data_IF_131483892011
#
_entry.id   IF_131483892011
#
_cell.length_a   1.000
_cell.length_b   1.000
_cell.length_c   1.000
_cell.angle_alpha   90.00
_cell.angle_beta   90.00
_cell.angle_gamma   90.00
#
_symmetry.space_group_name_H-M   'P 1'
#
loop_
_entity.id
_entity.type
_entity.pdbx_description
1 polymer ?
#
# COMPACT_ATOMS: atom_id res chain seq x y z
N UNK A 1 -4.24 -24.67 -8.41
CA UNK A 1 -2.54 -24.42 -7.69
C UNK A 1 -3.13 -23.55 -6.81
N UNK A 2 -2.22 -24.00 -5.36
CA UNK A 2 -2.49 -22.82 -4.53
C UNK A 2 -0.67 -22.11 -4.06
N UNK A 3 -0.59 -21.25 -4.18
CA UNK A 3 0.91 -20.37 -4.33
C UNK A 3 0.94 -19.45 -2.73
N UNK A 4 2.05 -20.00 -2.11
CA UNK A 4 1.51 -19.64 -0.71
C UNK A 4 3.07 -18.55 -0.73
N UNK A 5 2.82 -17.48 0.18
CA UNK A 5 4.44 -16.86 0.66
C UNK A 5 5.72 -17.61 0.78
N UNK A 6 6.45 -17.20 -0.25
CA UNK A 6 8.16 -17.59 0.18
C UNK A 6 8.21 -16.61 0.87
N UNK A 7 8.23 -17.16 2.24
CA UNK A 7 8.51 -16.18 3.73
C UNK A 7 10.10 -15.19 3.40
N UNK A 8 10.23 -14.54 4.65
CA UNK A 8 11.10 -13.57 4.55
C UNK A 8 11.13 -12.15 3.84
N UNK A 9 10.73 -11.44 4.41
CA UNK A 9 10.80 -10.07 4.41
C UNK A 9 10.81 -10.16 5.77
N UNK A 10 12.55 -10.50 5.96
CA UNK A 10 13.21 -10.04 7.06
C UNK A 10 12.83 -8.83 7.06
N UNK A 11 12.17 -7.82 7.88
CA UNK A 11 12.37 -6.44 8.67
C UNK A 11 13.07 -6.56 9.82
N UNK A 12 14.08 -6.01 9.63
CA UNK A 12 15.53 -4.98 10.65
C UNK A 12 14.90 -4.38 11.56
N UNK A 13 14.52 -4.12 12.38
CA UNK A 13 13.76 -3.47 13.26
C UNK A 13 14.35 -1.66 12.90
N UNK A 14 13.61 -0.82 13.31
CA UNK A 14 14.34 0.35 13.76
C UNK A 14 15.13 0.51 14.45
N UNK A 15 16.25 1.17 14.06
CA UNK A 15 16.93 1.33 15.77
C UNK A 15 16.52 2.60 16.61
N UNK A 16 15.47 1.89 17.39
CA UNK A 16 14.72 2.91 18.42
C UNK A 16 15.70 3.67 19.94
N UNK A 17 15.92 4.64 19.55
CA UNK A 17 16.31 5.49 21.54
C UNK A 17 15.50 6.27 21.34
N UNK A 18 14.90 5.81 22.52
CA UNK A 18 14.55 7.38 23.66
C UNK A 18 13.71 6.62 24.61
N UNK A 19 14.31 6.23 26.04
CA UNK A 19 13.55 6.27 27.43
C UNK A 19 12.73 7.54 27.63
N UNK A 20 11.81 6.76 28.17
CA UNK A 20 10.60 8.52 29.23
C UNK A 20 9.79 6.89 29.67
N UNK A 21 10.28 7.07 30.99
CA UNK A 21 9.95 6.32 32.29
C UNK A 21 8.49 7.06 32.65
N UNK A 22 7.77 6.90 33.40
CA UNK A 22 7.04 7.49 34.61
C UNK A 22 5.40 7.26 34.64
N UNK A 23 5.16 6.72 35.63
CA UNK A 23 4.17 6.65 36.62
C UNK A 23 2.30 6.72 36.27
N UNK A 24 1.70 5.98 36.86
CA UNK A 24 0.41 5.53 37.61
C UNK A 24 0.37 6.83 38.69
N UNK A 25 -1.06 7.25 38.00
CA UNK A 25 -1.31 7.48 39.62
C UNK A 25 -3.27 7.23 40.25
N UNK A 26 -3.65 6.47 40.68
CA UNK A 26 -4.81 6.52 41.07
C UNK A 26 -5.27 7.92 42.13
N UNK A 27 -6.64 8.35 41.90
CA UNK A 27 -7.19 8.87 42.59
C UNK A 27 -9.05 8.78 42.37
N UNK A 28 -9.58 8.37 43.21
CA UNK A 28 -10.84 8.45 43.05
C UNK A 28 -11.37 9.69 43.66
N UNK A 29 -12.35 10.15 43.56
CA UNK A 29 -13.16 10.80 44.57
C UNK A 29 -14.56 10.91 43.98
N UNK A 30 -15.48 10.17 44.55
CA UNK A 30 -16.72 10.63 45.55
C UNK A 30 -17.51 10.93 45.10
N UNK A 31 -18.93 10.82 44.89
CA UNK A 31 -20.05 11.51 44.23
C UNK A 31 -20.12 12.27 45.75
N UNK A 32 -21.37 13.32 45.31
CA UNK A 32 -22.59 13.46 46.53
C UNK A 32 -23.96 13.66 45.67
N UNK A 33 -25.10 12.93 46.57
CA UNK A 33 -26.16 12.75 46.25
C UNK A 33 -26.87 14.27 46.03
N UNK A 34 -28.30 14.02 44.82
CA UNK A 34 -29.52 14.19 44.91
C UNK A 34 -29.63 15.79 45.06
N UNK A 35 -30.00 16.37 43.78
CA UNK A 35 -31.21 16.97 43.79
C UNK A 35 -32.12 16.64 42.71
N UNK A 36 -33.40 16.90 42.80
CA UNK A 36 -34.72 16.24 41.98
C UNK A 36 -34.79 18.01 41.35
N UNK A 37 -35.10 18.25 40.12
CA UNK A 37 -35.77 18.84 39.63
C UNK A 37 -36.35 19.35 37.53
N UNK A 38 -37.64 18.25 37.83
CA UNK A 38 -37.79 18.32 36.48
C UNK A 38 -37.82 19.58 35.61
N UNK A 39 -37.62 19.92 34.49
CA UNK A 39 -38.36 21.15 33.52
C UNK A 39 -37.95 20.30 32.24
N UNK A 40 -39.04 19.97 31.13
CA UNK A 40 -39.54 20.06 30.04
C UNK A 40 -38.92 21.03 28.93
N UNK A 41 -38.35 20.65 27.84
CA UNK A 41 -38.09 21.61 26.78
C UNK A 41 -37.54 20.95 25.26
N UNK A 42 -38.20 21.23 24.41
CA UNK A 42 -38.15 21.56 23.21
C UNK A 42 -37.21 20.47 22.42
N UNK A 43 -38.30 19.71 21.51
CA UNK A 43 -37.56 19.14 20.00
C UNK A 43 -37.30 20.10 19.74
N UNK A 44 -36.64 20.47 18.44
CA UNK A 44 -35.92 21.55 17.53
C UNK A 44 -35.42 20.69 16.56
N UNK A 45 -36.05 19.96 15.84
CA UNK A 45 -35.94 19.10 14.39
C UNK A 45 -34.19 19.84 13.43
N UNK A 46 -33.34 19.81 14.09
CA UNK A 46 -32.14 20.32 12.59
C UNK A 46 -32.80 19.75 11.84
N UNK A 47 -32.44 20.80 10.47
CA UNK A 47 -32.36 19.93 8.44
C UNK A 47 -31.25 19.97 8.81
N UNK A 48 -30.21 18.88 8.36
CA UNK A 48 -28.90 19.02 7.86
C UNK A 48 -28.86 18.71 6.72
N UNK A 49 -28.29 20.01 6.21
CA UNK A 49 -27.98 20.11 4.03
C UNK A 49 -27.21 19.45 4.20
N UNK A 50 -27.24 18.34 2.98
CA UNK A 50 -25.99 17.39 2.60
C UNK A 50 -25.29 18.24 1.64
N UNK A 51 -24.24 18.91 2.19
CA UNK A 51 -23.21 19.68 1.47
C UNK A 51 -22.36 18.07 0.47
N UNK A 52 -22.71 17.98 -0.97
CA UNK A 52 -22.20 17.53 -1.54
C UNK A 52 -20.47 17.88 -1.98
N UNK A 53 -19.76 17.75 -1.37
CA UNK A 53 -18.43 18.10 -2.18
C UNK A 53 -17.99 17.05 -2.57
N UNK A 54 -17.58 17.69 -3.88
CA UNK A 54 -16.55 17.21 -4.80
C UNK A 54 -15.57 16.91 -4.80
N UNK A 55 -14.95 15.90 -4.86
CA UNK A 55 -13.47 15.69 -4.48
C UNK A 55 -12.41 15.62 -5.95
N UNK A 56 -11.58 16.69 -6.00
CA UNK A 56 -10.90 17.07 -6.32
C UNK A 56 -10.01 15.69 -7.16
N UNK A 57 -10.06 15.61 -8.59
CA UNK A 57 -9.04 14.22 -8.96
C UNK A 57 -7.77 14.84 -8.99
N UNK A 58 -6.58 14.84 -8.53
CA UNK A 58 -5.53 14.79 -8.58
C UNK A 58 -5.18 14.68 -9.61
N UNK A 59 -5.19 15.30 -10.59
CA UNK A 59 -3.75 15.51 -12.59
C UNK A 59 -3.00 14.67 -11.71
N UNK A 60 -2.60 13.86 -13.20
CA UNK A 60 -1.09 13.34 -13.04
C UNK A 60 -0.04 14.40 -13.29
N UNK A 61 0.75 15.26 -12.00
CA UNK A 61 2.00 15.60 -12.66
C UNK A 61 3.16 15.07 -13.15
N UNK A 62 4.07 15.96 -13.85
CA UNK A 62 4.98 15.45 -14.24
C UNK A 62 6.30 15.65 -13.53
N UNK A 63 7.53 14.26 -13.16
CA UNK A 63 8.16 14.77 -12.16
C UNK A 63 9.79 15.12 -13.22
N UNK A 64 10.82 15.49 -12.68
CA UNK A 64 11.97 16.00 -13.41
C UNK A 64 12.61 14.62 -14.55
N UNK A 65 12.03 13.46 -14.48
CA UNK A 65 12.10 12.00 -15.12
C UNK A 65 10.97 12.21 -16.77
N UNK A 66 10.08 13.41 -16.38
CA UNK A 66 9.12 13.66 -17.70
C UNK A 66 8.00 12.51 -17.67
N UNK A 67 8.17 11.37 -16.92
CA UNK A 67 7.17 10.35 -16.26
C UNK A 67 6.44 10.99 -15.30
N UNK A 68 4.72 10.64 -15.62
CA UNK A 68 3.58 10.92 -14.97
C UNK A 68 3.92 10.47 -12.99
N UNK A 69 3.45 11.09 -12.36
CA UNK A 69 3.45 11.00 -10.75
C UNK A 69 2.21 10.95 -10.43
N UNK A 70 1.76 10.43 -9.37
CA UNK A 70 2.50 8.80 -9.25
C UNK A 70 2.67 7.86 -10.26
N UNK A 71 3.34 6.81 -9.67
CA UNK A 71 3.70 5.57 -10.61
C UNK A 71 4.06 4.48 -10.17
N UNK A 72 3.96 3.92 -10.68
CA UNK A 72 4.60 2.15 -10.30
C UNK A 72 5.96 1.67 -10.87
N UNK A 73 6.97 1.46 -10.00
CA UNK A 73 7.87 0.68 -10.26
C UNK A 73 8.34 -0.48 -9.57
N UNK A 74 9.42 -1.07 -9.72
CA UNK A 74 10.04 -2.02 -9.17
C UNK A 74 11.06 -1.65 -8.41
N UNK A 75 11.79 -2.76 -7.29
CA UNK A 75 13.23 -2.61 -6.48
C UNK A 75 13.91 -3.33 -7.33
N UNK A 76 14.77 -2.58 -8.41
CA UNK A 76 15.89 -3.62 -9.00
C UNK A 76 16.70 -4.71 -8.43
N UNK A 77 17.31 -4.32 -7.20
CA UNK A 77 18.36 -4.91 -6.34
C UNK A 77 17.72 -5.51 -4.95
N UNK A 78 18.48 -6.62 -4.93
CA UNK A 78 18.17 -7.55 -3.43
C UNK A 78 18.57 -6.60 -2.26
N UNK A 79 19.61 -5.58 -2.19
CA UNK A 79 19.15 -4.81 -1.47
C UNK A 79 18.64 -2.97 -1.51
N UNK A 80 18.61 -2.38 -1.01
CA UNK A 80 17.54 -1.21 -1.08
C UNK A 80 17.88 -0.02 -0.08
N UNK A 81 18.54 0.61 0.20
CA UNK A 81 18.59 1.77 1.51
C UNK A 81 17.44 2.70 0.69
N UNK A 82 16.56 2.33 1.69
CA UNK A 82 15.56 3.72 2.10
C UNK A 82 16.02 5.39 2.67
N UNK A 83 16.35 5.90 2.30
CA UNK A 83 16.62 7.44 3.25
C UNK A 83 15.60 8.19 3.44
N UNK A 84 15.91 8.98 4.80
CA UNK A 84 15.17 10.44 4.53
C UNK A 84 14.80 11.05 4.02
N UNK A 85 16.13 11.36 3.28
CA UNK A 85 16.13 12.53 2.05
C UNK A 85 17.00 12.24 1.24
N UNK A 86 16.83 13.37 -0.08
CA UNK A 86 17.52 12.62 -1.45
C UNK A 86 18.99 12.92 -1.58
N UNK A 87 19.70 12.41 -0.55
CA UNK A 87 21.37 12.69 -0.67
C UNK A 87 21.59 11.11 0.15
N UNK A 88 23.50 10.53 -0.42
CA UNK A 88 23.85 9.54 -0.01
C UNK A 88 24.38 10.26 1.63
N UNK A 89 23.84 11.52 2.21
CA UNK A 89 24.17 11.56 3.46
C UNK A 89 23.26 11.68 4.46
N UNK A 90 21.99 11.33 3.84
CA UNK A 90 20.65 11.42 4.57
C UNK A 90 21.08 9.80 5.11
N UNK A 91 20.74 10.16 6.68
CA UNK A 91 20.76 8.57 7.04
C UNK A 91 19.75 7.60 6.09
N UNK A 92 19.99 5.92 6.87
CA UNK A 92 19.52 4.81 5.97
C UNK A 92 17.95 5.07 6.85
N UNK A 93 16.46 5.46 6.93
CA UNK A 93 15.63 4.76 7.79
C UNK A 93 14.88 3.41 7.37
N UNK A 94 15.48 2.79 6.44
CA UNK A 94 15.18 0.85 6.15
C UNK A 94 15.72 0.78 4.80
N UNK A 95 16.67 -0.76 5.09
CA UNK A 95 16.79 -1.05 3.93
C UNK A 95 15.92 -2.50 3.57
N UNK A 96 15.28 -2.46 2.42
CA UNK A 96 14.97 -3.73 1.53
C UNK A 96 15.46 -4.95 1.07
N UNK A 97 15.47 -6.15 0.89
CA UNK A 97 15.94 -7.28 1.32
C UNK A 97 15.89 -8.39 0.29
N UNK A 98 14.74 -7.47 -0.61
CA UNK A 98 14.08 -8.52 -2.32
C UNK A 98 13.75 -7.41 -3.08
N UNK A 99 14.78 -7.86 -4.10
CA UNK A 99 14.45 -7.79 -5.01
C UNK A 99 12.34 -7.96 -6.22
N UNK A 100 12.29 -6.99 -7.15
CA UNK A 100 10.85 -7.10 -7.40
C UNK A 100 9.78 -6.64 -6.89
N UNK A 101 9.67 -6.46 -5.36
CA UNK A 101 9.11 -5.32 -4.70
C UNK A 101 8.36 -4.32 -5.51
N UNK A 102 7.00 -4.10 -5.77
CA UNK A 102 6.52 -2.88 -6.11
C UNK A 102 6.40 -1.88 -5.23
N UNK A 103 7.07 -0.35 -5.50
CA UNK A 103 6.21 0.84 -4.91
C UNK A 103 6.57 1.79 -5.79
N UNK A 104 5.35 2.65 -5.22
CA UNK A 104 4.80 3.92 -5.56
C UNK A 104 6.18 4.75 -5.67
N UNK A 105 6.27 5.56 -6.83
CA UNK A 105 7.08 6.67 -7.16
C UNK A 105 5.81 7.98 -6.77
N UNK A 106 6.16 8.72 -5.39
CA UNK A 106 5.26 9.47 -5.25
C UNK A 106 5.94 11.41 -5.55
N UNK A 107 7.15 11.23 -5.55
CA UNK A 107 8.06 12.25 -5.70
C UNK A 107 9.16 12.11 -6.70
N UNK A 108 9.75 12.77 -7.31
CA UNK A 108 11.14 13.09 -7.79
C UNK A 108 12.01 14.11 -7.62
N UNK A 109 13.59 14.36 -7.42
CA UNK A 109 14.30 15.14 -6.96
C UNK A 109 15.44 14.48 -7.93
N UNK A 110 16.46 15.71 -9.04
CA UNK A 110 17.27 14.88 -9.13
C UNK A 110 17.70 13.59 -9.66
N UNK A 111 18.36 12.68 -9.18
CA UNK A 111 18.82 11.18 -9.47
C UNK A 111 17.70 10.71 -8.13
N UNK A 112 16.74 11.42 -7.55
CA UNK A 112 16.08 10.76 -6.34
C UNK A 112 14.66 10.01 -6.51
N UNK A 113 13.97 9.28 -6.08
CA UNK A 113 12.59 8.69 -5.90
C UNK A 113 12.14 8.89 -4.78
N UNK A 114 11.36 9.82 -4.29
CA UNK A 114 10.72 9.40 -2.97
C UNK A 114 9.55 8.20 -3.42
N UNK A 115 9.55 7.33 -2.86
CA UNK A 115 8.85 6.13 -2.85
C UNK A 115 7.64 5.97 -1.74
N UNK A 116 6.88 5.15 -2.37
CA UNK A 116 5.58 4.45 -1.19
C UNK A 116 5.78 2.80 -1.20
N UNK A 117 6.13 2.52 -0.22
CA UNK A 117 5.32 0.67 0.03
C UNK A 117 4.05 0.50 -0.12
N UNK A 118 3.90 -1.12 -0.28
CA UNK A 118 2.43 -1.20 0.73
C UNK A 118 2.30 -1.37 1.92
N UNK A 119 3.14 -0.94 2.37
CA UNK A 119 2.68 -0.76 4.02
C UNK A 119 2.25 0.74 4.46
N UNK A 120 3.07 1.63 3.12
CA UNK A 120 2.73 3.28 3.31
C UNK A 120 4.05 3.90 4.14
N UNK A 121 4.76 3.33 4.07
CA UNK A 121 6.68 3.59 4.20
C UNK A 121 7.04 4.78 3.10
N UNK A 122 7.42 5.43 3.72
CA UNK A 122 8.34 6.69 2.83
C UNK A 122 9.71 7.05 2.43
N UNK A 123 10.00 6.97 1.80
CA UNK A 123 11.55 7.61 1.44
C UNK A 123 12.12 7.85 0.41
N UNK A 124 13.43 8.32 0.33
CA UNK A 124 14.08 8.13 -0.80
C UNK A 124 14.62 6.99 -1.23
N UNK A 125 14.91 6.70 -2.74
CA UNK A 125 15.17 5.55 -3.71
C UNK A 125 16.46 6.36 -4.89
N UNK A 126 18.09 6.12 -4.72
CA UNK A 126 18.17 6.04 -5.79
C UNK A 126 17.82 5.63 -7.38
N UNK A 127 17.49 6.49 -8.51
CA UNK A 127 16.50 5.70 -9.52
C UNK A 127 17.22 4.53 -9.96
N UNK A 128 18.86 4.66 -10.07
CA UNK A 128 19.68 3.26 -10.24
C UNK A 128 18.81 2.20 -10.26
N UNK A 129 18.61 1.97 -8.55
CA UNK A 129 17.85 0.91 -7.99
C UNK A 129 16.30 0.52 -8.10
N UNK A 130 16.05 1.07 -8.89
CA UNK A 130 14.57 0.95 -9.29
C UNK A 130 14.92 0.41 -11.21
N UNK A 131 13.32 -0.20 -11.37
CA UNK A 131 13.16 -1.04 -12.92
C UNK A 131 11.42 -0.48 -13.02
N UNK A 132 11.74 -0.04 -14.51
CA UNK A 132 10.10 -0.22 -14.85
C UNK A 132 9.80 -1.03 -15.70
N UNK A 133 10.32 -2.39 -15.20
CA UNK A 133 9.72 -3.69 -14.78
C UNK A 133 8.41 -3.47 -13.78
N UNK A 134 7.30 -4.22 -14.35
CA UNK A 134 5.72 -4.05 -13.37
C UNK A 134 5.70 -5.79 -12.89
N UNK A 135 5.42 -5.35 -11.42
CA UNK A 135 5.27 -6.48 -9.94
C UNK A 135 4.07 -5.92 -9.84
N UNK A 136 3.35 -6.77 -8.92
CA UNK A 136 2.65 -7.00 -7.90
C UNK A 136 2.78 -7.63 -7.09
N UNK A 137 2.03 -7.17 -5.82
CA UNK A 137 1.59 -7.97 -4.45
C UNK A 137 0.14 -8.48 -4.64
N UNK A 138 -0.22 -9.60 -4.24
CA UNK A 138 -1.64 -9.94 -4.69
C UNK A 138 -2.18 -9.43 -3.29
N UNK A 139 -3.49 -8.30 -2.86
CA UNK A 139 -4.20 -7.66 -1.84
C UNK A 139 -3.36 -8.30 -0.66
N UNK A 140 -2.46 -7.39 -0.63
CA UNK A 140 -1.76 -6.84 0.48
C UNK A 140 -2.20 -6.66 1.97
N UNK A 141 -3.08 -5.78 1.60
CA UNK A 141 -3.84 -5.49 2.77
C UNK A 141 -4.78 -6.63 3.72
N UNK A 142 -4.82 -7.83 2.88
CA UNK A 142 -5.81 -8.47 3.46
C UNK A 142 -4.43 -9.64 4.70
N UNK A 143 -3.19 -9.29 4.17
CA UNK A 143 -2.28 -10.54 5.21
C UNK A 143 -2.65 -10.76 6.47
N UNK A 144 -2.62 -12.23 6.76
CA UNK A 144 -3.07 -12.47 7.94
C UNK A 144 -4.64 -12.31 8.82
N UNK A 145 -5.39 -11.72 7.55
CA UNK A 145 -7.21 -12.06 8.00
C UNK A 145 -7.50 -13.46 7.71
N UNK A 146 -6.62 -14.44 7.90
CA UNK A 146 -6.92 -16.21 7.58
C UNK A 146 -7.00 -16.96 6.52
N UNK A 147 -6.65 -17.69 6.29
CA UNK A 147 -5.77 -19.05 5.37
C UNK A 147 -7.09 -19.30 3.88
N UNK A 148 -8.21 -19.07 4.29
CA UNK A 148 -9.10 -19.00 3.29
C UNK A 148 -9.15 -17.57 2.62
N UNK A 149 -8.71 -16.64 2.83
CA UNK A 149 -8.57 -15.48 1.71
C UNK A 149 -7.22 -15.28 0.94
N UNK A 150 -7.74 -15.19 -0.57
CA UNK A 150 -6.87 -15.36 -1.78
C UNK A 150 -7.48 -14.08 -2.13
N UNK A 151 -6.85 -13.93 -3.96
CA UNK A 151 -6.83 -13.34 -5.10
C UNK A 151 -6.99 -14.59 -6.03
N UNK A 152 -8.00 -14.36 -6.94
CA UNK A 152 -8.37 -15.70 -8.10
C UNK A 152 -7.36 -15.37 -9.20
N UNK A 153 -6.69 -16.09 -9.72
CA UNK A 153 -5.53 -16.06 -10.84
C UNK A 153 -6.96 -17.00 -11.80
N UNK A 154 -6.93 -16.04 -12.78
CA UNK A 154 -8.50 -16.44 -13.80
C UNK A 154 -7.79 -16.94 -15.37
N UNK A 155 -8.36 -17.77 -15.69
CA UNK A 155 -7.70 -18.04 -17.66
C UNK A 155 -7.42 -17.19 -18.57
N UNK A 156 -8.46 -16.28 -18.25
CA UNK A 156 -8.84 -15.05 -18.82
C UNK A 156 -9.31 -13.49 -17.97
N UNK A 157 -9.42 -12.72 -18.71
CA UNK A 157 -9.23 -11.23 -17.71
C UNK A 157 -11.08 -10.91 -17.76
N UNK A 158 -11.52 -11.80 -17.44
CA UNK A 158 -12.91 -11.69 -17.20
C UNK A 158 -13.63 -12.72 -15.77
N UNK A 159 -14.67 -11.82 -15.17
CA UNK A 159 -15.05 -12.75 -14.14
C UNK A 159 -15.96 -14.07 -13.62
N UNK A 160 -16.04 -13.91 -15.38
CA UNK A 160 -17.09 -15.48 -14.97
C UNK A 160 -15.56 -16.55 -15.66
N UNK A 161 -14.05 -16.50 -16.02
CA UNK A 161 -13.63 -17.17 -16.46
C UNK A 161 -12.68 -18.05 -15.58
N UNK A 162 -12.75 -19.34 -15.86
CA UNK A 162 -12.24 -20.46 -14.67
C UNK A 162 -10.85 -19.55 -13.49
N UNK A 163 -10.82 -20.25 -12.70
CA UNK A 163 -9.99 -20.00 -11.70
C UNK A 163 -8.57 -21.13 -12.02
N UNK A 164 -7.84 -20.58 -11.78
CA UNK A 164 -6.51 -21.43 -12.61
C UNK A 164 -5.58 -22.08 -11.35
N UNK A 165 -5.66 -20.84 -10.98
CA UNK A 165 -4.80 -20.53 -9.04
C UNK A 165 -5.29 -19.65 -7.88
N UNK A 166 -5.26 -19.77 -7.15
CA UNK A 166 -5.58 -19.04 -5.86
C UNK A 166 -4.51 -18.52 -5.60
N UNK A 167 -4.01 -17.22 -5.02
CA UNK A 167 -2.57 -16.71 -4.51
C UNK A 167 -3.26 -15.63 -3.25
N UNK A 168 -2.30 -16.43 -1.75
CA UNK A 168 -2.10 -16.22 -1.04
C UNK A 168 -1.85 -14.22 -1.26
N UNK A 169 -2.66 -13.68 -0.11
CA UNK A 169 -2.40 -12.28 0.37
C UNK A 169 -0.93 -11.92 0.58
N UNK A 170 -0.18 -11.26 -0.50
CA UNK A 170 1.53 -10.70 -0.29
C UNK A 170 2.42 -11.24 -1.26
N UNK A 171 1.44 -12.30 -2.37
CA UNK A 171 2.01 -13.50 -3.36
C UNK A 171 2.70 -12.10 -4.24
N UNK A 172 4.18 -12.15 -4.68
CA UNK A 172 4.27 -11.05 -5.62
C UNK A 172 4.36 -11.81 -7.16
N UNK A 173 4.24 -11.00 -8.28
CA UNK A 173 3.74 -11.39 -9.24
C UNK A 173 4.51 -10.94 -10.20
N UNK A 174 5.07 -11.03 -11.55
CA UNK A 174 5.37 -10.28 -12.57
C UNK A 174 3.94 -9.97 -13.54
N UNK A 175 4.11 -8.35 -13.71
CA UNK A 175 2.25 -8.03 -14.46
C UNK A 175 3.03 -7.72 -16.17
N UNK A 176 2.38 -8.42 -16.90
CA UNK A 176 2.29 -8.71 -18.48
C UNK A 176 1.82 -7.99 -19.15
N UNK A 177 0.69 -7.57 -18.89
CA UNK A 177 -0.21 -6.03 -19.32
C UNK A 177 -1.19 -6.03 -18.61
N UNK A 178 -1.67 -4.71 -18.37
CA UNK A 178 -3.11 -4.40 -17.99
C UNK A 178 -4.17 -4.00 -19.30
N UNK A 179 -5.35 -4.24 -19.01
CA UNK A 179 -6.50 -3.26 -19.68
C UNK A 179 -7.53 -2.65 -19.03
N UNK A 180 -6.86 -2.26 -17.86
CA UNK A 180 -7.49 -1.10 -17.21
C UNK A 180 -8.98 -1.94 -16.20
N UNK A 181 -9.06 -3.09 -15.83
CA UNK A 181 -9.81 -3.96 -15.62
C UNK A 181 -8.88 -5.22 -14.87
N UNK A 182 -8.18 -5.67 -15.79
CA UNK A 182 -7.45 -7.03 -15.65
C UNK A 182 -6.12 -6.85 -15.62
N UNK A 183 -5.21 -7.55 -15.17
CA UNK A 183 -3.61 -7.25 -15.02
C UNK A 183 -3.32 -9.31 -15.52
N UNK A 184 -2.86 -9.21 -16.95
CA UNK A 184 -2.43 -10.40 -17.04
C UNK A 184 -0.70 -10.64 -16.28
N UNK A 185 -0.54 -11.37 -15.09
CA UNK A 185 0.15 -11.93 -14.51
C UNK A 185 0.98 -13.19 -14.33
N UNK A 186 1.81 -12.82 -14.11
CA UNK A 186 2.96 -14.50 -14.10
C UNK A 186 3.62 -14.49 -12.48
N UNK A 187 3.13 -15.86 -12.00
CA UNK A 187 3.77 -16.76 -10.69
C UNK A 187 4.08 -17.62 -11.09
N UNK A 188 5.28 -18.27 -10.90
CA UNK A 188 6.35 -19.45 -10.60
C UNK A 188 5.46 -19.99 -11.69
N UNK A 189 6.10 -19.83 -12.72
CA UNK A 189 5.73 -19.86 -14.06
C UNK A 189 4.25 -19.87 -15.09
N UNK A 190 3.22 -19.79 -13.92
CA UNK A 190 1.69 -20.04 -14.52
C UNK A 190 1.39 -18.39 -14.42
N UNK A 191 0.90 -18.41 -15.81
CA UNK A 191 0.07 -17.36 -16.34
C UNK A 191 -1.33 -17.26 -16.54
N UNK A 192 -1.85 -16.17 -15.84
CA UNK A 192 -3.25 -15.87 -15.79
C UNK A 192 -3.64 -14.40 -15.79
N UNK A 193 -4.72 -14.25 -15.18
CA UNK A 193 -5.51 -12.98 -15.10
C UNK A 193 -6.14 -12.63 -14.08
N UNK A 194 -5.29 -11.39 -13.29
CA UNK A 194 -5.87 -10.79 -11.75
C UNK A 194 -6.87 -9.73 -11.81
N UNK A 195 -7.32 -9.59 -10.99
CA UNK A 195 -8.41 -8.30 -11.20
C UNK A 195 -7.37 -7.38 -10.66
N UNK A 196 -7.66 -5.86 -11.29
CA UNK A 196 -6.71 -5.26 -11.22
C UNK A 196 -6.69 -4.28 -9.76
N UNK A 197 -8.09 -4.24 -9.47
CA UNK A 197 -8.22 -3.93 -8.17
C UNK A 197 -8.18 -5.15 -6.48
N UNK A 198 -7.61 -5.81 -7.07
CA UNK A 198 -6.99 -6.71 -6.14
C UNK A 198 -5.68 -7.56 -5.53
N UNK A 199 -4.86 -6.08 -6.50
CA UNK A 199 -3.32 -6.23 -6.75
C UNK A 199 -2.66 -4.83 -5.94
N UNK A 200 -1.69 -4.37 -5.30
CA UNK A 200 -0.93 -3.47 -5.08
C UNK A 200 0.18 -3.68 -6.36
N UNK A 201 0.46 -2.26 -7.28
CA UNK A 201 1.29 -2.59 -8.38
C UNK A 201 0.42 -2.08 -9.62
N UNK A 202 -0.56 -1.58 -9.43
CA UNK A 202 -1.53 -1.04 -11.08
C UNK A 202 -2.46 -0.35 -10.60
N UNK A 203 -2.36 1.15 -10.82
CA UNK A 203 -3.56 1.70 -10.07
C UNK A 203 -5.31 1.25 -11.11
N UNK A 204 -6.27 1.52 -10.49
CA UNK A 204 -7.37 1.53 -11.13
C UNK A 204 -7.45 2.46 -12.26
N UNK A 205 -7.90 1.56 -13.78
CA UNK A 205 -8.40 2.23 -15.06
C UNK A 205 -6.90 2.16 -15.98
N UNK A 206 -5.69 1.89 -14.66
CA UNK A 206 -4.24 1.67 -15.42
C UNK A 206 -4.13 0.55 -16.55
N UNK A 207 -3.52 0.92 -17.81
CA UNK A 207 -3.79 0.20 -18.74
C UNK A 207 -2.40 0.23 -19.63
N UNK A 208 -1.43 -0.88 -19.66
CA UNK A 208 -0.33 -0.97 -20.38
C UNK A 208 0.18 -2.32 -21.12
N UNK A 209 0.73 -2.39 -21.67
CA UNK A 209 1.32 -4.24 -22.68
C UNK A 209 2.75 -4.17 -22.50
#
# INVERSE_FOLDING_TARGET
>A
MYLRLQDHIQATEPLAGASGSDRSIDNGNAMPNGFKRSCLTLFVSTLFALWAGAAAAQGATKGTSGLPLPRFVTLKSARVNLRIGPSTDYATSWMYTRAGLPVEIIQEYDNWRRIRDTDGTEGWVNQTLLSGERSALAAPWMKGKGDDVYVNMRRDGQAGSAVIAKLQPGVLMRLLECNGTWCRAEVDGTKGWVAQGEIWGAYPGEAFK
#
